data_IF_726872853823
#
_entry.id   IF_726872853823
#
_cell.length_a   1.000
_cell.length_b   1.000
_cell.length_c   1.000
_cell.angle_alpha   90.00
_cell.angle_beta   90.00
_cell.angle_gamma   90.00
#
_symmetry.space_group_name_H-M   'P 1'
#
loop_
_entity.id
_entity.type
_entity.pdbx_description
1 polymer ?
#
# COMPACT_ATOMS: atom_id res chain seq x y z
N UNK A 1 -9.79 -24.03 -20.51
CA UNK A 1 -9.19 -23.00 -19.56
C UNK A 1 -9.91 -22.13 -18.96
N UNK A 2 -10.32 -21.70 -18.12
CA UNK A 2 -11.52 -20.97 -17.14
C UNK A 2 -10.71 -19.23 -17.07
N UNK A 3 -10.91 -18.89 -18.58
CA UNK A 3 -10.73 -17.65 -18.91
C UNK A 3 -11.05 -16.47 -18.29
N UNK A 4 -12.28 -17.08 -17.33
CA UNK A 4 -12.68 -15.72 -16.36
C UNK A 4 -11.74 -16.00 -15.23
N UNK A 5 -11.21 -16.94 -14.77
CA UNK A 5 -10.43 -17.14 -13.89
C UNK A 5 -9.05 -16.61 -13.67
N UNK A 6 -8.64 -16.90 -14.82
CA UNK A 6 -7.46 -15.90 -15.48
C UNK A 6 -7.25 -14.81 -15.62
N UNK A 7 -8.44 -14.47 -16.10
CA UNK A 7 -8.43 -13.20 -15.93
C UNK A 7 -8.34 -12.14 -14.41
N UNK A 8 -9.15 -13.25 -13.73
CA UNK A 8 -9.55 -12.63 -12.19
C UNK A 8 -7.74 -12.29 -11.51
N UNK A 9 -7.08 -13.76 -11.93
CA UNK A 9 -6.21 -14.22 -11.63
C UNK A 9 -5.00 -12.90 -12.24
N UNK A 10 -5.19 -11.97 -13.32
CA UNK A 10 -4.26 -11.58 -13.87
C UNK A 10 -4.34 -9.59 -13.24
N UNK A 11 -5.68 -9.65 -12.86
CA UNK A 11 -6.32 -8.16 -12.33
C UNK A 11 -5.87 -8.60 -10.93
N UNK A 12 -6.05 -9.53 -9.89
CA UNK A 12 -4.98 -9.62 -8.28
C UNK A 12 -3.76 -9.23 -8.62
N UNK A 13 -3.03 -10.09 -9.86
CA UNK A 13 -1.58 -9.63 -9.85
C UNK A 13 -1.33 -8.23 -10.38
N UNK A 14 -2.09 -6.88 -11.29
CA UNK A 14 -2.21 -5.92 -11.27
C UNK A 14 -1.75 -4.75 -9.73
N UNK A 15 -3.42 -5.65 -9.42
CA UNK A 15 -3.67 -4.35 -8.08
C UNK A 15 -2.74 -4.98 -7.55
N UNK A 16 -1.78 -6.07 -6.82
CA UNK A 16 -1.10 -6.39 -5.92
C UNK A 16 0.26 -5.17 -6.07
N UNK A 17 0.42 -5.37 -7.52
CA UNK A 17 1.88 -5.05 -8.09
C UNK A 17 1.73 -3.19 -7.82
N UNK A 18 0.28 -2.81 -8.42
CA UNK A 18 0.29 -1.32 -7.91
C UNK A 18 0.06 -0.69 -6.46
N UNK A 19 -0.40 -1.73 -5.56
CA UNK A 19 -0.18 -1.00 -4.41
C UNK A 19 1.00 -1.36 -3.98
N UNK A 20 1.92 -2.46 -4.42
CA UNK A 20 3.20 -2.67 -3.48
C UNK A 20 4.32 -1.27 -3.74
N UNK A 21 3.83 -0.95 -5.30
CA UNK A 21 4.49 0.04 -5.83
C UNK A 21 3.82 1.63 -5.35
N UNK A 22 2.84 2.29 -4.93
CA UNK A 22 2.49 3.08 -3.95
C UNK A 22 3.51 2.96 -2.49
N UNK A 23 3.76 1.42 -1.82
CA UNK A 23 3.77 1.78 -0.97
C UNK A 23 5.41 2.25 -1.18
N UNK A 24 6.11 1.61 -1.90
CA UNK A 24 7.66 2.29 -2.27
C UNK A 24 7.52 3.58 -2.96
N UNK A 25 6.85 4.13 -3.63
CA UNK A 25 6.76 5.47 -3.80
C UNK A 25 6.28 6.51 -2.09
N UNK A 26 5.59 5.76 -1.67
CA UNK A 26 5.61 6.74 -0.11
C UNK A 26 6.99 6.69 0.68
N UNK A 27 7.68 5.51 0.26
CA UNK A 27 8.88 5.51 1.41
C UNK A 27 10.00 6.11 0.70
N UNK A 28 9.68 6.17 -0.82
CA UNK A 28 11.18 7.03 -1.79
C UNK A 28 10.81 8.55 -0.77
N UNK A 29 9.73 9.16 -1.15
CA UNK A 29 9.02 10.20 -0.49
C UNK A 29 9.25 10.92 0.90
N UNK A 30 9.41 9.66 1.51
CA UNK A 30 9.80 10.19 3.26
C UNK A 30 10.93 9.85 3.65
N UNK A 31 11.27 10.61 4.56
CA UNK A 31 12.96 10.46 5.46
C UNK A 31 12.33 9.56 6.59
N UNK A 32 11.09 10.12 7.20
CA UNK A 32 10.94 9.05 8.46
C UNK A 32 9.95 8.09 8.29
N UNK A 33 9.81 6.89 9.32
CA UNK A 33 8.65 6.04 9.44
C UNK A 33 7.29 7.38 10.00
N UNK A 34 7.02 8.27 10.56
CA UNK A 34 6.31 8.83 11.30
C UNK A 34 6.04 10.02 10.18
N UNK A 35 6.56 10.14 9.77
CA UNK A 35 6.21 11.05 7.95
C UNK A 35 5.55 10.07 6.74
N UNK A 36 5.89 8.46 7.11
CA UNK A 36 5.41 8.03 6.18
C UNK A 36 3.94 8.04 6.36
N UNK A 37 3.93 7.45 7.85
CA UNK A 37 2.63 7.52 8.45
C UNK A 37 1.48 8.98 8.50
N UNK A 38 1.80 9.68 8.72
CA UNK A 38 1.60 11.17 8.44
C UNK A 38 1.07 11.16 6.86
N UNK A 39 1.61 11.69 5.57
CA UNK A 39 1.22 11.10 4.36
C UNK A 39 0.01 10.49 4.10
N UNK A 40 0.05 8.95 5.20
CA UNK A 40 -1.14 7.89 4.60
C UNK A 40 -2.51 8.98 5.75
N UNK A 41 -2.06 9.54 6.97
CA UNK A 41 -2.84 10.11 7.51
C UNK A 41 -3.90 11.09 6.65
N UNK A 42 -3.31 11.91 6.34
CA UNK A 42 -3.91 13.14 5.18
C UNK A 42 -4.83 12.18 4.03
N UNK A 43 -4.19 10.78 3.72
CA UNK A 43 -5.50 10.57 2.54
C UNK A 43 -6.85 9.83 3.55
N UNK A 44 -6.54 9.84 4.59
CA UNK A 44 -8.11 9.32 5.17
C UNK A 44 -9.02 10.32 6.00
N UNK A 45 -8.62 11.35 5.93
CA UNK A 45 -9.61 12.52 5.34
C UNK A 45 -10.19 13.03 4.60
N UNK A 46 -10.01 12.23 3.47
CA UNK A 46 -10.35 12.76 2.05
C UNK A 46 -11.68 11.91 2.54
N UNK A 47 -12.72 12.42 1.19
CA UNK A 47 -14.27 12.38 1.31
C UNK A 47 -14.12 11.55 0.72
N UNK A 48 -13.74 10.39 -0.09
CA UNK A 48 -13.55 9.42 -1.33
C UNK A 48 -13.76 7.95 -0.49
N UNK A 49 -14.56 7.55 -1.02
CA UNK A 49 -15.10 6.29 -0.26
C UNK A 49 -14.31 5.45 -0.14
N UNK A 50 -14.12 4.38 0.80
CA UNK A 50 -13.56 3.39 1.15
C UNK A 50 -11.55 3.72 0.94
N UNK A 51 -11.50 5.01 0.89
CA UNK A 51 -9.99 5.65 1.57
C UNK A 51 -9.36 5.13 2.82
N UNK A 52 -10.37 5.04 3.81
CA UNK A 52 -10.23 4.35 5.24
C UNK A 52 -9.38 2.92 4.86
N UNK A 53 -10.07 2.37 4.41
CA UNK A 53 -9.35 0.71 4.20
C UNK A 53 -8.26 0.69 3.57
N UNK A 54 -7.86 1.85 2.65
CA UNK A 54 -6.72 2.16 2.10
C UNK A 54 -5.70 2.10 2.50
N UNK A 55 -6.05 3.31 3.62
CA UNK A 55 -5.01 4.20 4.37
C UNK A 55 -4.80 3.06 5.64
N UNK A 56 -5.05 2.09 5.82
CA UNK A 56 -5.33 0.99 7.25
C UNK A 56 -4.09 0.06 6.33
N UNK A 57 -4.62 -0.05 5.37
CA UNK A 57 -3.65 -1.42 4.49
C UNK A 57 -2.22 -1.15 4.07
N UNK A 58 -2.52 0.68 3.72
CA UNK A 58 -0.80 0.95 3.40
C UNK A 58 -0.16 1.32 4.63
N UNK A 59 -0.56 1.68 5.49
CA UNK A 59 -0.09 2.27 7.13
C UNK A 59 0.78 0.45 7.71
N UNK A 60 -0.46 -0.77 7.62
CA UNK A 60 0.22 -2.22 7.75
C UNK A 60 1.72 -2.63 6.74
N UNK A 61 1.33 -2.33 5.31
CA UNK A 61 2.30 -2.36 4.86
C UNK A 61 3.89 -1.77 4.94
N UNK A 62 3.47 -0.56 5.05
CA UNK A 62 4.70 0.32 5.93
C UNK A 62 5.21 -0.33 6.90
N UNK A 63 4.43 -0.71 8.04
CA UNK A 63 5.43 -1.59 9.22
C UNK A 63 5.75 -2.56 8.75
N UNK A 64 5.16 -3.98 8.31
CA UNK A 64 6.22 -4.86 7.68
C UNK A 64 7.50 -4.53 7.44
N UNK A 65 7.86 -3.54 6.02
CA UNK A 65 8.84 -2.94 5.72
C UNK A 65 9.69 -2.82 6.17
N UNK A 66 9.17 -1.71 8.00
CA UNK A 66 9.92 -1.30 8.62
C UNK A 66 10.71 -1.90 9.52
N UNK A 67 9.92 -3.12 9.70
CA UNK A 67 10.50 -4.24 10.98
C UNK A 67 11.23 -5.09 10.09
N UNK A 68 11.12 -5.54 9.25
CA UNK A 68 11.73 -6.17 8.19
C UNK A 68 13.37 -5.58 8.00
N UNK A 69 13.60 -4.25 7.85
CA UNK A 69 14.64 -3.59 7.70
C UNK A 69 15.43 -2.91 9.10
N UNK A 70 14.59 -3.33 10.09
CA UNK A 70 15.08 -3.81 11.19
C UNK A 70 16.14 -5.17 11.98
N UNK A 71 15.37 -6.25 11.19
CA UNK A 71 15.79 -7.44 10.83
C UNK A 71 17.09 -8.10 10.77
N UNK A 72 17.86 -6.88 9.34
CA UNK A 72 18.98 -6.63 8.62
C UNK A 72 20.69 -6.34 9.25
#
# INVERSE_FOLDING_TARGET
MNEKKQNNDLIKEIIEKHFENMVDDILEHTETYYEALGAISSIQESKVPNMLHLADCLGKAIRKRAMQQKNT
#
